data_IF_383378882258
#
_entry.id   IF_383378882258
#
_cell.length_a   1.000
_cell.length_b   1.000
_cell.length_c   1.000
_cell.angle_alpha   90.00
_cell.angle_beta   90.00
_cell.angle_gamma   90.00
#
_symmetry.space_group_name_H-M   'P 1'
#
loop_
_entity.id
_entity.type
_entity.pdbx_description
1 polymer ?
#
# COMPACT_ATOMS: atom_id res chain seq x y z
N UNK A 1 50.45 -6.02 -16.90
CA UNK A 1 50.11 -5.53 -15.69
C UNK A 1 48.85 -4.78 -16.07
N UNK A 2 47.06 -4.95 -16.38
CA UNK A 2 46.52 -3.61 -16.83
C UNK A 2 44.74 -3.98 -17.21
N UNK A 3 44.84 -5.68 -16.69
CA UNK A 3 43.22 -6.12 -16.52
C UNK A 3 43.05 -6.38 -15.12
N UNK A 4 43.26 -5.59 -13.93
CA UNK A 4 42.92 -5.50 -12.73
C UNK A 4 41.87 -4.24 -12.23
N UNK A 5 42.10 -3.12 -13.02
CA UNK A 5 41.18 -1.61 -12.92
C UNK A 5 39.76 -1.78 -13.39
N UNK A 6 39.94 -2.60 -14.22
CA UNK A 6 38.48 -2.57 -15.58
C UNK A 6 37.41 -3.78 -14.37
N UNK A 7 38.01 -4.58 -13.71
CA UNK A 7 36.90 -5.43 -12.48
C UNK A 7 36.75 -4.59 -11.54
N UNK A 8 37.28 -3.82 -10.96
CA UNK A 8 36.78 -3.08 -9.91
C UNK A 8 35.92 -2.10 -10.03
N UNK A 9 35.41 -1.76 -11.27
CA UNK A 9 34.77 -0.60 -12.01
C UNK A 9 33.26 -1.56 -12.29
N UNK A 10 33.34 -2.20 -12.96
CA UNK A 10 32.23 -3.30 -12.97
C UNK A 10 31.34 -3.48 -11.67
N UNK A 11 32.19 -4.09 -10.56
CA UNK A 11 31.82 -4.41 -9.62
C UNK A 11 30.90 -3.42 -8.56
N UNK A 12 31.67 -2.32 -8.72
CA UNK A 12 31.18 -1.06 -8.04
C UNK A 12 29.61 -0.79 -8.74
N UNK A 13 29.79 -0.91 -10.29
CA UNK A 13 28.44 -0.74 -11.02
C UNK A 13 27.03 -1.35 -10.51
N UNK A 14 27.70 -2.75 -10.69
CA UNK A 14 26.96 -3.64 -10.10
C UNK A 14 25.95 -3.59 -8.61
N UNK A 15 27.19 -2.97 -7.35
CA UNK A 15 26.65 -2.53 -6.45
C UNK A 15 25.46 -1.27 -6.05
N UNK A 16 25.64 -0.56 -7.44
CA UNK A 16 24.65 0.19 -7.10
C UNK A 16 23.10 0.06 -7.49
N UNK A 17 23.13 -0.78 -8.62
CA UNK A 17 21.98 -1.59 -9.03
C UNK A 17 21.22 -2.30 -8.01
N UNK A 18 22.06 -2.54 -6.96
CA UNK A 18 21.01 -3.38 -6.05
C UNK A 18 20.54 -2.48 -4.69
N UNK A 19 20.98 -1.20 -4.54
CA UNK A 19 20.39 -0.23 -3.57
C UNK A 19 19.20 0.29 -4.19
N UNK A 20 18.57 -0.08 -5.59
CA UNK A 20 17.54 0.43 -6.51
C UNK A 20 16.25 -0.32 -6.54
N UNK A 21 16.37 -1.76 -5.57
CA UNK A 21 15.21 -2.21 -5.61
C UNK A 21 14.65 -1.96 -4.49
N UNK A 22 14.11 -0.53 -4.06
CA UNK A 22 12.51 0.13 -3.51
C UNK A 22 11.51 -1.08 -3.86
N UNK A 23 11.11 -1.91 -2.58
CA UNK A 23 9.99 -2.43 -3.03
C UNK A 23 9.00 -1.67 -4.13
N UNK A 24 7.88 -1.53 -5.04
CA UNK A 24 7.48 -0.71 -5.50
C UNK A 24 6.23 -0.49 -4.81
N UNK A 25 6.10 0.05 -3.72
CA UNK A 25 4.39 0.61 -3.10
C UNK A 25 3.55 0.45 -4.13
N UNK A 26 2.38 -0.66 -4.20
CA UNK A 26 1.59 -0.53 -5.32
C UNK A 26 0.83 0.81 -5.73
N UNK A 27 0.69 0.78 -7.19
CA UNK A 27 0.24 2.01 -7.34
C UNK A 27 -0.99 2.82 -6.42
N UNK A 28 -0.80 3.92 -5.95
CA UNK A 28 -1.86 4.89 -5.88
C UNK A 28 -1.14 5.20 -3.97
N UNK A 29 -0.29 4.65 -3.89
CA UNK A 29 0.34 5.45 -2.93
C UNK A 29 1.84 5.92 -3.13
N UNK A 30 1.90 6.28 -4.57
CA UNK A 30 3.52 6.39 -4.80
C UNK A 30 4.09 8.01 -4.77
N UNK A 31 3.08 8.83 -4.38
CA UNK A 31 3.65 10.20 -4.72
C UNK A 31 3.60 10.55 -2.82
N UNK A 32 2.32 10.44 -2.26
CA UNK A 32 2.54 10.41 -0.53
C UNK A 32 3.15 10.03 -0.20
N UNK A 33 4.18 10.32 1.31
CA UNK A 33 4.88 9.78 2.27
C UNK A 33 4.76 9.86 3.40
N UNK A 34 5.09 9.01 4.17
CA UNK A 34 5.15 8.65 5.76
C UNK A 34 5.48 10.11 6.69
N UNK A 35 4.79 10.85 7.03
CA UNK A 35 5.25 12.34 8.20
C UNK A 35 4.70 13.45 7.29
N UNK A 36 4.41 12.98 6.02
CA UNK A 36 4.04 14.62 5.14
C UNK A 36 2.87 15.12 5.91
N UNK A 37 2.80 16.33 5.87
CA UNK A 37 1.24 17.07 5.96
C UNK A 37 0.03 16.79 4.98
N UNK A 38 -1.19 17.24 5.53
CA UNK A 38 -2.26 17.30 4.78
C UNK A 38 -1.83 18.18 3.62
N UNK A 39 -1.22 19.44 3.92
CA UNK A 39 -1.50 19.57 2.65
C UNK A 39 -0.28 19.32 1.48
N UNK A 40 0.90 18.59 2.24
CA UNK A 40 1.66 18.20 1.33
C UNK A 40 1.25 16.87 0.57
N UNK A 41 0.30 16.43 0.79
CA UNK A 41 -0.67 15.31 0.22
C UNK A 41 -1.49 15.80 -0.68
N UNK A 42 -1.93 16.63 -0.58
CA UNK A 42 -3.00 17.56 -1.08
C UNK A 42 -2.61 17.87 -2.44
N UNK A 43 -1.63 18.74 -2.58
CA UNK A 43 -0.56 19.32 -3.34
C UNK A 43 0.06 17.75 -4.79
N UNK A 44 -0.01 17.09 -3.85
CA UNK A 44 0.57 15.47 -4.48
C UNK A 44 -0.81 15.23 -5.56
N UNK A 45 -1.85 14.97 -4.68
CA UNK A 45 -3.31 14.08 -5.44
C UNK A 45 -4.28 15.56 -5.43
N UNK A 46 -3.88 16.06 -6.70
CA UNK A 46 -5.19 17.18 -7.39
C UNK A 46 -6.66 16.87 -7.39
N UNK A 47 -6.99 15.40 -7.09
CA UNK A 47 -8.21 15.17 -6.85
C UNK A 47 -9.29 14.74 -6.04
N UNK A 48 -8.28 15.19 -4.73
CA UNK A 48 -9.03 14.77 -3.20
C UNK A 48 -10.12 15.29 -3.07
N UNK A 49 -10.73 14.54 -1.43
CA UNK A 49 -11.53 14.70 -0.97
C UNK A 49 -10.99 14.94 0.16
N UNK A 50 -10.92 16.37 0.84
CA UNK A 50 -10.66 16.10 2.69
C UNK A 50 -12.06 15.94 3.53
N UNK A 51 -11.55 15.43 4.35
CA UNK A 51 -12.86 15.21 5.63
C UNK A 51 -12.24 15.19 6.70
N UNK A 52 -12.80 15.50 7.86
CA UNK A 52 -12.10 15.74 9.07
C UNK A 52 -13.57 14.27 10.17
N UNK A 53 -13.30 13.45 10.14
CA UNK A 53 -14.08 12.49 10.85
C UNK A 53 -13.17 12.15 12.31
N UNK A 54 -14.23 12.53 13.35
CA UNK A 54 -14.17 12.03 14.50
C UNK A 54 -12.96 12.64 14.96
N UNK A 55 -12.31 13.74 14.45
CA UNK A 55 -11.08 14.44 14.86
C UNK A 55 -10.01 14.29 14.38
N UNK A 56 -10.27 12.78 13.14
CA UNK A 56 -8.82 12.39 11.94
C UNK A 56 -8.87 13.05 11.07
N UNK A 57 -7.97 14.09 10.41
CA UNK A 57 -7.95 14.91 9.39
C UNK A 57 -7.71 13.21 8.57
N UNK A 58 -9.10 13.18 7.07
CA UNK A 58 -8.79 11.96 6.22
C UNK A 58 -8.81 12.90 4.96
N UNK A 59 -8.03 12.14 3.94
CA UNK A 59 -7.72 12.66 2.42
C UNK A 59 -8.44 11.17 2.01
N UNK A 60 -9.08 11.43 0.53
CA UNK A 60 -9.53 10.35 -0.12
C UNK A 60 -9.62 10.84 -1.58
N UNK A 61 -8.60 9.78 -2.54
CA UNK A 61 -8.62 9.74 -3.64
C UNK A 61 -9.21 8.90 -4.29
N UNK A 62 -9.90 9.18 -5.83
CA UNK A 62 -10.73 8.20 -6.12
C UNK A 62 -9.71 7.66 -7.67
N UNK A 63 -10.19 6.73 -8.13
CA UNK A 63 -9.91 6.21 -9.71
C UNK A 63 -8.46 5.93 -9.60
N UNK A 64 -8.24 4.76 -8.35
CA UNK A 64 -6.87 4.41 -7.93
C UNK A 64 -7.35 3.12 -8.52
N UNK A 65 -6.00 2.78 -8.96
CA UNK A 65 -5.85 1.25 -8.76
C UNK A 65 -4.97 0.26 -8.94
N UNK A 66 -4.98 -0.85 -7.98
CA UNK A 66 -4.21 -1.60 -7.22
C UNK A 66 -4.46 -3.06 -6.95
N UNK A 67 -3.32 -4.18 -7.44
CA UNK A 67 -3.65 -5.70 -7.97
C UNK A 67 -4.88 -5.63 -8.82
N UNK A 68 -4.24 -4.73 -9.84
CA UNK A 68 -5.60 -4.95 -10.70
C UNK A 68 -7.07 -4.90 -10.50
N UNK A 69 -7.32 -4.42 -9.63
CA UNK A 69 -8.87 -3.94 -8.61
C UNK A 69 -8.95 -2.32 -8.61
N UNK A 70 -10.15 -2.20 -8.76
CA UNK A 70 -10.48 -0.41 -8.92
C UNK A 70 -10.53 -0.02 -6.74
N UNK A 71 -9.78 0.91 -6.55
CA UNK A 71 -9.64 1.11 -5.29
C UNK A 71 -10.13 2.82 -5.09
N UNK A 72 -10.41 2.98 -3.55
CA UNK A 72 -10.31 3.95 -3.08
C UNK A 72 -8.96 4.17 -2.14
N UNK A 73 -8.36 4.92 -2.44
CA UNK A 73 -7.64 5.37 -0.86
C UNK A 73 -7.79 6.43 -0.52
N UNK A 74 -7.27 6.23 0.80
CA UNK A 74 -7.25 6.88 2.38
C UNK A 74 -6.21 7.44 3.09
N UNK A 75 -6.10 8.66 2.85
CA UNK A 75 -4.81 8.91 3.87
C UNK A 75 -5.75 9.36 5.49
N UNK A 76 -4.62 8.66 6.28
CA UNK A 76 -4.98 9.39 7.60
C UNK A 76 -4.30 10.33 8.66
N UNK A 77 -4.34 11.02 9.17
CA UNK A 77 -3.22 12.06 9.65
C UNK A 77 -3.44 12.29 11.39
N UNK A 78 -2.36 11.89 11.67
CA UNK A 78 -2.19 11.95 13.08
C UNK A 78 -1.13 12.31 13.66
N UNK A 79 -1.51 13.74 14.67
CA UNK A 79 -0.25 14.61 15.03
C UNK A 79 0.00 15.74 13.95
N UNK A 80 -0.55 15.71 13.02
CA UNK A 80 -0.56 16.44 11.74
C UNK A 80 0.43 15.86 10.81
N UNK A 81 0.69 14.78 10.85
CA UNK A 81 1.45 14.21 9.76
C UNK A 81 0.75 13.02 9.49
N UNK A 82 1.21 12.71 8.17
CA UNK A 82 0.81 10.86 7.69
C UNK A 82 1.04 10.09 8.51
N UNK A 83 0.21 9.08 8.92
CA UNK A 83 0.17 8.07 9.61
C UNK A 83 -0.33 6.38 8.82
N UNK A 84 -1.20 6.51 8.37
CA UNK A 84 -2.03 5.95 8.11
C UNK A 84 -2.81 5.89 6.28
N UNK A 85 -2.30 4.81 5.44
CA UNK A 85 -2.74 4.76 4.28
C UNK A 85 -3.59 3.94 4.22
N UNK A 86 -4.85 3.92 3.05
CA UNK A 86 -5.91 2.51 2.98
C UNK A 86 -5.99 2.66 1.47
N UNK A 87 -6.32 1.13 1.02
CA UNK A 87 -6.96 1.06 -0.10
C UNK A 87 -7.80 -0.10 -0.03
N UNK A 88 -9.56 0.81 -0.23
CA UNK A 88 -10.81 -0.21 -0.35
C UNK A 88 -10.77 -0.40 -1.83
N UNK A 89 -11.40 -1.38 -2.17
CA UNK A 89 -11.65 -2.34 -3.16
C UNK A 89 -12.92 -1.93 -3.44
N UNK A 90 -13.46 -1.33 -5.02
CA UNK A 90 -14.36 -1.29 -4.74
C UNK A 90 -15.47 -2.54 -5.71
N UNK A 91 -14.82 -3.43 -6.40
CA UNK A 91 -15.46 -4.54 -7.01
C UNK A 91 -17.01 -4.62 -6.13
N UNK A 92 -18.07 -5.00 -7.02
CA UNK A 92 -19.17 -5.51 -6.53
C UNK A 92 -19.37 -6.92 -7.35
N UNK A 93 -19.49 -8.10 -6.19
CA UNK A 93 -19.81 -9.55 -6.60
C UNK A 93 -21.26 -9.74 -6.44
N UNK A 94 -21.76 -10.27 -7.36
CA UNK A 94 -22.92 -10.89 -6.75
C UNK A 94 -22.57 -12.10 -6.04
N UNK A 95 -21.56 -13.14 -5.57
CA UNK A 95 -21.72 -14.03 -4.71
C UNK A 95 -19.90 -13.68 -3.66
N UNK A 96 -20.38 -13.68 -2.82
CA UNK A 96 -19.38 -13.68 -1.84
C UNK A 96 -17.53 -14.50 -2.08
N UNK A 97 -18.02 -15.48 -3.29
CA UNK A 97 -16.35 -15.61 -3.98
C UNK A 97 -15.60 -14.85 -3.89
N UNK A 98 -16.22 -13.76 -5.21
CA UNK A 98 -15.45 -12.91 -5.96
C UNK A 98 -14.64 -12.18 -4.89
N UNK A 99 -15.44 -11.69 -4.00
CA UNK A 99 -14.73 -10.87 -2.44
C UNK A 99 -13.32 -11.31 -2.11
N UNK A 100 -13.51 -13.13 -2.29
CA UNK A 100 -12.63 -13.94 -1.49
C UNK A 100 -11.33 -14.45 -2.81
N UNK A 101 -11.97 -14.13 -4.07
CA UNK A 101 -11.01 -14.05 -4.68
C UNK A 101 -9.78 -12.95 -5.43
N UNK A 102 -10.54 -12.11 -4.93
CA UNK A 102 -9.95 -10.35 -4.71
C UNK A 102 -9.39 -10.42 -3.47
N UNK A 103 -9.44 -10.84 -2.45
CA UNK A 103 -8.95 -10.94 -1.11
C UNK A 103 -7.50 -11.84 -1.57
N UNK A 104 -7.43 -12.76 -1.91
CA UNK A 104 -6.37 -14.10 -2.30
C UNK A 104 -6.09 -13.28 -3.24
N UNK A 105 -5.89 -12.60 -4.78
CA UNK A 105 -5.20 -11.72 -5.29
C UNK A 105 -4.11 -10.75 -4.98
N UNK A 106 -4.78 -10.10 -3.78
CA UNK A 106 -4.07 -9.15 -3.22
C UNK A 106 -3.27 -9.32 -2.33
N UNK A 107 -3.48 -10.74 -1.32
CA UNK A 107 -2.52 -11.19 -0.94
C UNK A 107 -1.63 -12.33 -1.31
N UNK A 108 -1.88 -12.57 -2.63
CA UNK A 108 -0.88 -13.22 -3.31
C UNK A 108 0.44 -12.25 -3.49
N UNK A 109 0.05 -10.89 -3.68
CA UNK A 109 0.61 -9.74 -4.76
C UNK A 109 1.01 -9.32 -3.93
N UNK A 110 0.55 -9.05 -2.13
CA UNK A 110 1.25 -8.87 -0.89
C UNK A 110 2.54 -9.67 -0.23
N UNK A 111 2.03 -10.74 -0.71
CA UNK A 111 3.30 -12.12 -0.11
C UNK A 111 4.54 -12.14 -1.17
N UNK A 112 4.25 -11.73 -2.41
CA UNK A 112 5.34 -11.55 -3.27
C UNK A 112 6.50 -10.16 -3.02
N UNK A 113 5.56 -9.19 -2.49
CA UNK A 113 6.14 -8.30 -2.38
C UNK A 113 6.75 -7.76 -0.69
N UNK A 114 6.52 -8.85 0.39
CA UNK A 114 6.79 -8.20 1.97
C UNK A 114 7.37 -9.72 2.30
N UNK A 115 7.09 -10.93 1.72
CA UNK A 115 6.94 -12.53 2.74
C UNK A 115 5.58 -12.46 2.78
N UNK A 116 6.13 -13.75 3.77
CA UNK A 116 4.84 -14.52 4.20
C UNK A 116 4.06 -13.92 5.27
N UNK A 117 2.56 -13.63 5.34
CA UNK A 117 1.93 -13.11 6.41
C UNK A 117 2.05 -13.95 7.61
N UNK A 118 1.43 -12.68 8.49
CA UNK A 118 1.17 -13.52 9.60
C UNK A 118 -0.55 -13.59 9.23
N UNK A 119 -1.02 -15.17 9.57
CA UNK A 119 -2.15 -15.27 9.20
C UNK A 119 -3.37 -15.35 10.19
N UNK A 120 -4.67 -14.88 10.04
CA UNK A 120 -5.93 -15.56 10.75
C UNK A 120 -7.48 -15.52 8.86
N UNK A 121 -8.40 -16.52 9.48
CA UNK A 121 -8.74 -17.02 8.42
C UNK A 121 -9.74 -15.99 7.39
N UNK A 122 -9.46 -14.60 7.85
CA UNK A 122 -10.20 -13.72 6.78
C UNK A 122 -9.21 -12.16 6.65
N UNK A 123 -7.94 -12.17 7.65
CA UNK A 123 -6.98 -11.51 7.58
C UNK A 123 -5.87 -11.79 7.42
N UNK A 124 -4.70 -11.22 6.83
CA UNK A 124 -3.31 -11.24 7.11
C UNK A 124 -2.48 -10.08 6.65
N UNK A 125 -1.70 -10.04 7.69
CA UNK A 125 -0.90 -9.21 8.65
C UNK A 125 0.39 -9.38 7.97
N UNK A 126 1.54 -8.25 7.28
CA UNK A 126 2.57 -8.16 7.26
C UNK A 126 3.41 -7.06 7.88
N UNK A 127 4.42 -7.40 8.67
CA UNK A 127 5.40 -6.91 9.18
C UNK A 127 6.74 -6.73 8.93
N UNK A 128 7.01 -4.97 8.30
CA UNK A 128 8.31 -4.14 8.26
C UNK A 128 9.00 -3.99 9.17
N UNK A 129 10.55 -2.79 9.05
CA UNK A 129 10.98 -1.64 10.17
C UNK A 129 9.97 -1.00 10.21
N UNK A 130 9.17 -0.36 8.87
CA UNK A 130 8.36 1.21 9.22
C UNK A 130 7.18 0.79 8.95
N UNK A 131 6.54 -0.21 8.37
CA UNK A 131 5.20 -0.23 8.27
C UNK A 131 4.15 -2.04 8.71
N UNK A 132 3.35 -1.55 9.37
CA UNK A 132 2.62 -2.45 9.67
C UNK A 132 1.44 -2.75 8.33
N UNK A 133 1.40 -4.00 7.55
CA UNK A 133 0.76 -3.95 6.11
C UNK A 133 -0.70 -4.85 7.15
N UNK A 134 -2.03 -4.83 6.95
CA UNK A 134 -2.81 -6.06 6.96
C UNK A 134 -3.76 -5.66 5.54
N UNK A 135 -4.11 -6.96 5.34
CA UNK A 135 -5.63 -7.10 4.50
C UNK A 135 -6.24 -8.12 5.31
N UNK A 136 -7.54 -7.50 4.75
CA UNK A 136 -8.83 -7.99 5.36
C UNK A 136 -10.09 -8.17 4.83
N UNK A 137 -10.68 -9.13 4.74
CA UNK A 137 -12.09 -9.29 4.05
C UNK A 137 -12.72 -9.17 5.07
N UNK A 138 -13.82 -8.63 4.93
CA UNK A 138 -14.58 -8.10 6.37
C UNK A 138 -16.25 -8.87 5.71
N UNK A 139 -17.21 -8.60 6.18
CA UNK A 139 -18.75 -8.92 5.77
C UNK A 139 -19.62 -8.29 6.67
N UNK A 140 -20.65 -7.84 6.80
CA UNK A 140 -21.78 -7.08 7.20
C UNK A 140 -23.27 -7.20 6.48
N UNK A 141 -23.22 -8.09 7.11
CA UNK A 141 -24.68 -8.93 6.34
C UNK A 141 -24.35 -9.47 4.92
N UNK A 142 -25.10 -8.71 4.03
CA UNK A 142 -25.03 -8.97 2.01
C UNK A 142 -23.72 -8.11 1.91
N UNK A 143 -23.16 -7.41 2.46
CA UNK A 143 -22.34 -6.39 2.16
C UNK A 143 -20.53 -7.34 2.56
N UNK A 144 -19.74 -7.11 1.42
CA UNK A 144 -18.20 -7.45 1.60
C UNK A 144 -17.41 -6.73 0.96
N UNK A 145 -16.42 -6.55 1.49
CA UNK A 145 -15.35 -5.46 1.10
C UNK A 145 -14.14 -6.32 1.34
N UNK A 146 -12.92 -5.93 0.74
CA UNK A 146 -11.72 -6.35 0.76
C UNK A 146 -10.77 -4.95 0.82
N UNK A 147 -10.30 -4.79 2.10
CA UNK A 147 -9.15 -3.33 1.82
C UNK A 147 -7.54 -4.19 2.69
N UNK A 148 -6.72 -3.23 1.98
CA UNK A 148 -5.46 -3.24 2.73
C UNK A 148 -5.40 -1.70 3.64
N UNK A 149 -4.79 -1.98 4.62
CA UNK A 149 -4.41 -0.53 5.20
C UNK A 149 -2.92 -0.98 5.92
N UNK A 150 -2.10 0.06 5.51
CA UNK A 150 -1.40 0.52 5.62
C UNK A 150 -1.12 1.34 7.09
N UNK A 151 -0.13 1.02 8.13
CA UNK A 151 0.11 1.63 9.79
C UNK A 151 1.28 1.86 9.69
N UNK A 152 2.18 3.19 9.59
CA UNK A 152 3.58 3.44 10.13
C UNK A 152 3.67 3.00 11.62
N UNK A 153 4.96 2.55 11.64
CA UNK A 153 5.43 2.07 13.24
C UNK A 153 6.01 3.48 13.80
#
# INVERSE_FOLDING_TARGET
>A
MKTWRICALVIMALALALAGARAQEPANFQRARWGQTLAQVMEGEPETLWNNLNGQEQVLTKDAQAFGLEALVIYTFEGGALKKGGLVFQEEHYFAWGYLDDYLRAKDALTGQYGEPEEEAWKATWQTDRTRITLSLASDGAAHSVAVVYVQN
#
